data_IF_596715670656
#
_entry.id   IF_596715670656
#
_cell.length_a   1.000
_cell.length_b   1.000
_cell.length_c   1.000
_cell.angle_alpha   90.00
_cell.angle_beta   90.00
_cell.angle_gamma   90.00
#
_symmetry.space_group_name_H-M   'P 1'
#
loop_
_entity.id
_entity.type
_entity.pdbx_description
1 polymer ?
#
# COMPACT_ATOMS: atom_id res chain seq x y z
N UNK A 1 -89.18 -2.48 -22.67
CA UNK A 1 -88.71 -2.66 -21.06
C UNK A 1 -87.74 -3.71 -20.91
N UNK A 2 -86.74 -4.12 -21.97
CA UNK A 2 -85.92 -5.44 -21.86
C UNK A 2 -84.96 -4.49 -22.27
N UNK A 3 -83.91 -3.28 -22.26
CA UNK A 3 -83.18 -2.74 -22.25
C UNK A 3 -82.12 -2.87 -21.30
N UNK A 4 -82.51 -2.42 -20.07
CA UNK A 4 -82.01 -2.13 -18.78
C UNK A 4 -81.40 -2.93 -18.19
N UNK A 5 -82.00 -4.67 -18.37
CA UNK A 5 -81.48 -5.67 -17.46
C UNK A 5 -80.08 -6.23 -17.74
N UNK A 6 -79.16 -5.66 -18.97
CA UNK A 6 -78.06 -6.64 -19.88
C UNK A 6 -77.06 -5.72 -19.41
N UNK A 7 -77.49 -4.56 -18.83
CA UNK A 7 -76.25 -3.85 -18.06
C UNK A 7 -75.77 -3.69 -16.63
N UNK A 8 -76.24 -4.48 -15.98
CA UNK A 8 -75.83 -5.05 -14.30
C UNK A 8 -75.42 -6.01 -14.42
N UNK A 9 -75.20 -7.15 -15.62
CA UNK A 9 -74.28 -8.56 -15.74
C UNK A 9 -73.60 -7.99 -15.85
N UNK A 10 -72.64 -7.00 -16.25
CA UNK A 10 -71.15 -6.87 -17.03
C UNK A 10 -70.48 -6.12 -15.71
N UNK A 11 -70.52 -5.84 -14.80
CA UNK A 11 -69.53 -5.45 -13.84
C UNK A 11 -69.09 -6.12 -12.76
N UNK A 12 -69.20 -7.23 -12.82
CA UNK A 12 -69.11 -8.31 -11.57
C UNK A 12 -68.20 -9.65 -12.28
N UNK A 13 -67.03 -9.27 -12.69
CA UNK A 13 -65.98 -9.66 -13.13
C UNK A 13 -64.43 -9.45 -13.34
N UNK A 14 -63.82 -8.44 -12.61
CA UNK A 14 -62.57 -8.66 -12.92
C UNK A 14 -61.83 -8.27 -11.65
N UNK A 15 -62.08 -8.75 -10.37
CA UNK A 15 -61.19 -8.53 -8.87
C UNK A 15 -59.59 -9.34 -9.02
N UNK A 16 -58.96 -8.74 -10.16
CA UNK A 16 -57.69 -9.55 -10.40
C UNK A 16 -57.05 -8.89 -9.06
N UNK A 17 -57.06 -9.46 -7.93
CA UNK A 17 -55.90 -10.03 -6.97
C UNK A 17 -54.71 -10.11 -6.96
N UNK A 18 -53.99 -8.71 -7.39
CA UNK A 18 -52.75 -8.20 -7.52
C UNK A 18 -52.07 -8.62 -5.57
N UNK A 19 -51.93 -10.39 -6.00
CA UNK A 19 -50.54 -10.80 -5.03
C UNK A 19 -49.33 -10.20 -4.74
N UNK A 20 -49.35 -9.21 -3.81
CA UNK A 20 -47.63 -8.45 -4.28
C UNK A 20 -46.55 -10.06 -3.63
N UNK A 21 -46.11 -10.60 -4.69
CA UNK A 21 -45.09 -10.80 -4.61
C UNK A 21 -43.81 -10.68 -3.79
N UNK A 22 -43.73 -10.62 -2.63
CA UNK A 22 -42.59 -10.40 -1.94
C UNK A 22 -41.90 -11.37 -2.20
N UNK A 23 -40.44 -10.81 -2.71
CA UNK A 23 -38.98 -11.42 -3.08
C UNK A 23 -38.75 -11.43 -2.05
N UNK A 24 -37.96 -12.99 -2.03
CA UNK A 24 -37.37 -13.20 -0.96
C UNK A 24 -35.86 -12.43 -0.91
N UNK A 25 -35.72 -11.53 0.33
CA UNK A 25 -34.48 -10.74 0.42
C UNK A 25 -33.28 -11.52 0.79
N UNK A 26 -32.78 -11.37 -0.53
CA UNK A 26 -31.41 -12.18 -0.69
C UNK A 26 -30.49 -11.85 0.82
N UNK A 27 -30.21 -12.42 1.73
CA UNK A 27 -29.60 -12.47 2.99
C UNK A 27 -27.95 -12.33 2.44
N UNK A 28 -27.16 -10.88 2.42
CA UNK A 28 -26.15 -10.98 1.13
C UNK A 28 -24.91 -11.88 2.40
N UNK A 29 -24.31 -12.88 1.51
CA UNK A 29 -23.27 -13.75 1.67
C UNK A 29 -22.36 -13.25 2.88
N UNK A 30 -22.15 -13.80 3.73
CA UNK A 30 -21.28 -13.77 4.44
C UNK A 30 -20.08 -13.47 3.63
N UNK A 31 -19.05 -11.86 3.89
CA UNK A 31 -18.18 -11.69 2.80
C UNK A 31 -17.26 -12.45 3.95
N UNK A 32 -16.26 -13.33 3.54
CA UNK A 32 -15.32 -13.97 4.05
C UNK A 32 -13.51 -12.92 3.95
N UNK A 33 -13.28 -12.79 5.51
CA UNK A 33 -12.29 -12.25 4.80
C UNK A 33 -11.35 -12.48 3.82
N UNK A 34 -10.17 -12.11 3.03
CA UNK A 34 -9.45 -12.39 2.30
C UNK A 34 -8.10 -12.90 3.18
N UNK A 35 -8.20 -14.04 2.67
CA UNK A 35 -6.31 -14.53 3.36
C UNK A 35 -5.62 -13.97 3.28
N UNK A 36 -5.04 -13.58 4.76
CA UNK A 36 -3.85 -12.61 5.03
C UNK A 36 -2.79 -13.18 4.55
N UNK A 37 -1.97 -12.63 3.20
CA UNK A 37 -0.50 -14.07 2.50
C UNK A 37 0.16 -14.00 3.89
N UNK A 38 0.78 -15.10 3.76
CA UNK A 38 2.04 -14.98 5.30
C UNK A 38 3.34 -14.59 5.09
N UNK A 39 3.28 -13.52 4.05
CA UNK A 39 4.82 -12.69 3.85
C UNK A 39 3.99 -11.33 3.17
N UNK A 40 5.11 -10.54 3.27
CA UNK A 40 5.16 -9.17 2.63
C UNK A 40 6.21 -8.80 1.44
N UNK A 41 6.29 -8.94 0.64
CA UNK A 41 7.78 -8.08 -0.66
C UNK A 41 7.71 -7.10 -0.36
N UNK A 42 8.81 -6.19 -0.10
CA UNK A 42 9.33 -5.08 -0.04
C UNK A 42 10.91 -4.72 -0.81
N UNK A 43 10.05 -3.93 -1.60
CA UNK A 43 11.30 -3.25 -1.86
C UNK A 43 12.00 -2.09 -1.54
N UNK A 44 13.51 -2.27 -1.31
CA UNK A 44 14.20 -1.08 -0.54
C UNK A 44 15.25 -0.86 -1.50
N UNK A 45 15.21 0.63 -1.19
CA UNK A 45 16.45 1.57 -1.89
C UNK A 45 16.90 2.27 -1.00
N UNK A 46 18.61 2.26 -1.26
CA UNK A 46 18.96 3.63 -0.67
C UNK A 46 19.69 4.49 -1.77
N UNK A 47 19.44 5.48 -1.59
CA UNK A 47 19.51 6.59 -2.14
C UNK A 47 20.30 8.14 -1.73
N UNK A 48 21.26 8.12 -1.97
CA UNK A 48 22.07 9.49 -2.00
C UNK A 48 21.33 10.77 -2.44
N UNK A 49 20.94 11.71 -1.92
CA UNK A 49 20.59 13.14 -2.92
C UNK A 49 21.37 13.73 -2.08
N UNK A 50 21.51 14.95 -3.16
CA UNK A 50 22.23 16.27 -3.11
C UNK A 50 21.55 17.46 -3.55
N UNK A 51 21.80 18.47 -2.99
CA UNK A 51 21.00 19.97 -3.60
C UNK A 51 21.80 20.21 -4.78
N UNK A 52 23.57 19.72 -5.08
CA UNK A 52 23.79 20.22 -6.41
C UNK A 52 23.16 19.90 -7.32
N UNK A 53 22.59 20.60 -8.67
CA UNK A 53 22.34 20.23 -9.91
C UNK A 53 23.81 18.70 -10.03
N UNK A 54 23.19 17.65 -10.64
CA UNK A 54 23.76 16.63 -10.94
C UNK A 54 22.78 15.36 -11.89
N UNK A 55 23.28 14.44 -12.09
CA UNK A 55 22.99 13.20 -12.51
C UNK A 55 21.55 12.53 -11.38
N UNK A 56 20.32 11.94 -12.49
CA UNK A 56 19.43 11.41 -11.90
C UNK A 56 19.65 9.73 -11.99
N UNK A 57 20.03 9.06 -11.26
CA UNK A 57 20.19 7.32 -11.25
C UNK A 57 18.85 7.10 -11.84
N UNK A 58 18.99 6.59 -13.84
CA UNK A 58 17.99 5.77 -13.80
C UNK A 58 17.32 4.82 -13.39
N UNK A 59 17.95 3.43 -12.71
CA UNK A 59 17.27 2.89 -11.12
C UNK A 59 16.41 3.29 -10.33
N UNK A 60 16.23 4.66 -10.10
CA UNK A 60 15.15 4.89 -9.31
C UNK A 60 13.54 5.05 -10.34
N UNK A 61 13.57 4.95 -11.47
CA UNK A 61 12.59 4.56 -12.59
C UNK A 61 11.18 6.05 -12.37
N UNK A 62 9.85 5.82 -12.13
CA UNK A 62 9.30 6.33 -11.92
C UNK A 62 9.45 7.43 -10.16
N UNK A 63 10.12 6.75 -9.23
CA UNK A 63 10.16 7.33 -8.22
C UNK A 63 11.07 8.61 -8.70
N UNK A 64 12.09 8.64 -9.61
CA UNK A 64 12.44 9.78 -9.99
C UNK A 64 11.73 10.83 -9.22
N UNK A 65 10.98 10.82 -10.40
CA UNK A 65 10.03 12.16 -10.57
C UNK A 65 9.07 12.76 -9.28
N UNK A 66 8.71 11.47 -8.39
CA UNK A 66 8.22 11.47 -7.11
C UNK A 66 9.47 12.69 -6.07
N UNK A 67 10.52 12.00 -6.29
CA UNK A 67 11.28 12.72 -5.37
C UNK A 67 12.15 14.31 -5.54
N UNK A 68 11.97 14.37 -6.88
CA UNK A 68 12.33 15.84 -7.76
C UNK A 68 11.11 16.60 -7.51
N UNK A 69 10.14 15.87 -7.37
CA UNK A 69 9.01 17.49 -7.13
C UNK A 69 8.27 17.25 -5.41
N UNK A 70 8.96 16.53 -4.65
CA UNK A 70 8.56 16.30 -3.11
C UNK A 70 9.80 16.75 -2.29
N UNK A 71 11.14 16.89 -2.90
CA UNK A 71 12.58 17.21 -2.27
C UNK A 71 13.26 18.37 -2.87
N UNK A 72 14.06 19.13 -1.45
CA UNK A 72 14.96 19.91 -2.57
C UNK A 72 15.70 19.61 -3.34
N UNK A 73 16.18 18.61 -3.25
CA UNK A 73 17.50 17.40 -3.54
C UNK A 73 17.45 17.80 -5.31
N UNK A 74 18.42 17.89 -5.95
CA UNK A 74 18.82 18.00 -7.62
C UNK A 74 18.95 17.00 -8.59
N UNK A 75 19.78 15.93 -7.60
CA UNK A 75 20.79 15.06 -8.18
C UNK A 75 20.46 13.82 -6.95
N UNK A 76 20.23 12.54 -7.37
CA UNK A 76 20.02 11.19 -6.60
C UNK A 76 20.91 10.45 -6.83
N UNK A 77 21.64 9.36 -6.62
CA UNK A 77 22.13 7.98 -6.51
C UNK A 77 22.10 7.25 -6.17
N UNK A 78 21.90 5.68 -6.69
CA UNK A 78 21.34 4.20 -5.79
C UNK A 78 22.73 3.95 -5.52
N UNK A 79 22.88 4.16 -4.25
CA UNK A 79 23.92 3.17 -3.17
C UNK A 79 23.58 1.83 -3.51
N UNK A 80 22.30 1.42 -2.85
CA UNK A 80 22.12 -0.40 -3.26
C UNK A 80 20.53 -0.49 -3.53
N UNK A 81 20.18 -1.39 -4.07
CA UNK A 81 18.78 -1.43 -4.19
C UNK A 81 18.21 -3.20 -3.87
N UNK A 82 17.60 -3.38 -2.84
CA UNK A 82 17.03 -5.25 -2.87
C UNK A 82 15.45 -5.93 -2.45
N UNK A 83 15.15 -6.06 -3.25
CA UNK A 83 13.64 -7.18 -3.07
C UNK A 83 14.02 -8.00 -2.26
N UNK A 84 13.10 -8.21 -0.96
CA UNK A 84 13.23 -8.93 -0.43
C UNK A 84 11.41 -9.15 0.06
N UNK A 85 11.63 -10.74 0.55
CA UNK A 85 10.35 -11.18 1.15
C UNK A 85 10.51 -11.32 2.58
N UNK A 86 9.43 -10.78 3.66
CA UNK A 86 9.86 -10.77 4.79
C UNK A 86 8.20 -11.67 5.40
N UNK A 87 8.29 -12.57 6.01
CA UNK A 87 7.66 -13.35 7.08
C UNK A 87 7.14 -12.25 8.36
N UNK A 88 6.81 -12.93 9.33
CA UNK A 88 6.42 -12.23 10.47
C UNK A 88 7.61 -12.02 11.14
N UNK A 89 8.29 -11.16 12.21
CA UNK A 89 9.66 -11.17 12.63
C UNK A 89 10.45 -11.77 12.04
N UNK A 90 10.63 -11.77 10.50
CA UNK A 90 11.74 -11.65 10.27
C UNK A 90 12.54 -10.57 9.56
N UNK A 91 13.73 -10.62 9.72
CA UNK A 91 14.63 -9.27 9.70
C UNK A 91 15.51 -9.68 8.44
N UNK A 92 15.65 -8.47 7.49
CA UNK A 92 16.77 -8.36 6.66
C UNK A 92 17.51 -7.23 6.76
N UNK A 93 18.92 -7.28 6.31
CA UNK A 93 19.96 -6.27 6.52
C UNK A 93 20.51 -6.34 5.39
N UNK A 94 20.67 -4.92 4.83
CA UNK A 94 21.46 -4.61 3.66
C UNK A 94 22.43 -3.41 3.86
N UNK A 95 23.98 -3.95 2.65
CA UNK A 95 25.03 -3.49 3.21
C UNK A 95 24.78 -2.25 2.04
N UNK A 96 24.80 -1.18 2.72
CA UNK A 96 24.83 0.77 1.94
C UNK A 96 26.44 0.71 1.66
N UNK A 97 27.47 0.40 2.23
CA UNK A 97 28.77 0.76 2.68
C UNK A 97 29.33 -0.33 3.62
N UNK A 98 31.16 -0.67 3.76
CA UNK A 98 31.71 -1.05 4.28
C UNK A 98 31.13 -1.06 5.90
N UNK A 99 30.67 0.21 6.01
CA UNK A 99 30.88 0.26 7.71
C UNK A 99 28.86 0.71 7.83
N UNK A 100 27.88 0.78 6.61
CA UNK A 100 26.80 1.26 7.20
C UNK A 100 25.59 -0.17 6.54
N UNK A 101 24.57 -0.29 6.82
CA UNK A 101 23.41 -1.37 6.87
C UNK A 101 22.05 -0.95 7.36
N UNK A 102 21.82 -0.71 6.23
CA UNK A 102 19.88 -0.77 7.00
C UNK A 102 19.56 -2.08 6.95
N UNK A 103 18.52 -2.03 8.75
CA UNK A 103 17.93 -3.13 8.38
C UNK A 103 16.69 -2.87 8.62
N UNK A 104 15.93 -4.17 8.00
CA UNK A 104 14.22 -4.06 8.18
C UNK A 104 13.57 -5.51 8.60
N UNK A 105 12.82 -4.78 9.37
CA UNK A 105 11.96 -6.25 9.73
C UNK A 105 10.53 -5.60 9.93
N UNK A 106 9.72 -6.93 9.41
CA UNK A 106 8.81 -6.91 9.23
C UNK A 106 7.92 -7.00 11.59
N UNK A 107 6.92 -5.72 11.19
CA UNK A 107 6.51 -6.11 12.98
C UNK A 107 4.91 -6.52 12.60
N UNK A 108 4.46 -6.25 12.01
CA UNK A 108 2.73 -6.73 11.80
C UNK A 108 2.31 -6.25 9.93
N UNK A 109 1.43 -7.20 9.79
CA UNK A 109 0.56 -6.59 8.46
C UNK A 109 -0.77 -7.63 8.67
N UNK A 110 -1.33 -6.42 7.57
CA UNK A 110 -2.95 -7.03 7.56
C UNK A 110 -3.15 -6.73 5.52
N UNK A 111 -4.64 -7.62 4.95
CA UNK A 111 -4.34 -7.12 3.45
C UNK A 111 -4.64 -5.75 2.94
N UNK A 112 -4.45 -4.54 3.76
CA UNK A 112 -4.17 -3.28 3.38
C UNK A 112 -2.83 -2.55 3.86
N UNK A 113 -2.18 -2.97 4.59
CA UNK A 113 -1.27 -2.45 4.82
C UNK A 113 0.14 -3.12 6.24
N UNK A 114 1.38 -2.73 5.63
CA UNK A 114 2.06 -3.30 6.47
C UNK A 114 3.01 -2.33 7.48
N UNK A 115 3.18 -2.91 8.55
CA UNK A 115 4.37 -1.66 9.68
C UNK A 115 5.50 -2.52 9.45
N UNK A 116 6.60 -1.83 9.36
CA UNK A 116 7.92 -2.37 9.11
C UNK A 116 9.06 -0.96 10.26
N UNK A 117 9.70 -2.11 11.08
CA UNK A 117 10.76 -1.06 11.31
C UNK A 117 12.05 -1.49 10.92
N UNK A 118 12.56 -0.26 10.01
CA UNK A 118 13.85 0.12 9.45
C UNK A 118 14.73 0.53 10.40
N UNK A 119 16.14 0.31 10.43
CA UNK A 119 17.19 0.55 11.52
C UNK A 119 18.32 1.14 10.57
N UNK A 120 18.96 2.53 10.76
CA UNK A 120 20.50 2.78 9.91
C UNK A 120 21.12 2.43 11.18
N UNK A 121 22.50 1.17 10.83
CA UNK A 121 23.47 1.17 11.73
C UNK A 121 24.55 1.68 10.82
N UNK A 122 25.57 2.26 11.43
CA UNK A 122 27.10 2.71 10.78
C UNK A 122 28.15 1.68 12.27
N UNK A 123 28.63 0.74 11.92
CA UNK A 123 29.33 -0.24 12.53
C UNK A 123 28.22 -0.48 13.47
N UNK A 124 28.32 -0.78 14.74
CA UNK A 124 27.20 -1.11 15.78
C UNK A 124 26.61 -0.31 16.37
N UNK A 125 26.59 1.21 15.68
CA UNK A 125 26.05 2.38 16.47
C UNK A 125 24.61 2.25 15.90
N UNK A 126 23.89 2.74 16.24
CA UNK A 126 22.42 2.66 15.38
C UNK A 126 22.08 4.01 15.37
N UNK A 127 22.09 4.45 14.05
CA UNK A 127 22.08 6.31 13.76
C UNK A 127 20.37 6.41 13.37
N UNK A 128 19.61 5.21 12.98
CA UNK A 128 18.14 5.72 13.19
C UNK A 128 17.73 4.24 13.48
N UNK A 129 16.23 4.37 14.33
CA UNK A 129 15.26 3.47 14.18
C UNK A 129 14.13 4.13 13.86
N UNK A 130 13.55 3.38 13.33
CA UNK A 130 12.07 4.22 13.10
C UNK A 130 10.85 2.77 12.63
N UNK A 131 9.78 3.28 13.17
CA UNK A 131 8.47 2.64 12.88
C UNK A 131 8.00 2.86 11.49
N UNK A 132 7.73 2.26 10.10
CA UNK A 132 6.45 3.11 9.37
C UNK A 132 5.20 1.82 8.52
N UNK A 133 4.59 3.04 8.96
CA UNK A 133 3.56 2.30 8.09
C UNK A 133 2.89 2.00 7.13
N UNK A 134 2.78 1.22 5.55
CA UNK A 134 3.07 1.65 4.36
C UNK A 134 1.73 0.73 4.16
N UNK A 135 1.06 1.28 3.11
CA UNK A 135 -0.05 0.93 2.60
C UNK A 135 0.68 -0.08 1.27
N UNK A 136 -0.39 -1.15 1.09
CA UNK A 136 -0.44 -1.80 0.01
C UNK A 136 0.01 -1.07 -1.43
N UNK A 137 0.85 -1.83 -1.82
CA UNK A 137 1.66 -1.51 -3.18
C UNK A 137 1.62 0.23 -3.84
N UNK A 138 1.86 0.65 -2.02
CA UNK A 138 2.23 2.13 -1.57
C UNK A 138 4.01 2.61 -1.64
N UNK A 139 4.10 3.29 -1.54
CA UNK A 139 5.85 3.73 -1.20
C UNK A 139 5.45 4.93 -0.34
N UNK A 140 7.22 4.26 0.71
CA UNK A 140 7.18 5.63 2.01
C UNK A 140 8.53 6.09 1.63
N UNK A 141 9.30 7.17 2.04
CA UNK A 141 10.43 7.26 1.79
C UNK A 141 10.56 7.42 3.36
N UNK A 142 11.90 7.10 3.84
CA UNK A 142 12.74 7.42 4.93
C UNK A 142 13.81 8.61 4.78
N UNK A 143 13.56 9.60 5.32
CA UNK A 143 15.15 10.68 4.67
C UNK A 143 15.78 10.78 6.28
N UNK A 144 17.23 10.77 5.68
CA UNK A 144 18.07 10.90 7.17
C UNK A 144 18.92 11.83 6.71
N UNK A 145 19.51 12.97 7.40
CA UNK A 145 20.90 14.03 7.24
C UNK A 145 21.91 12.90 8.23
N UNK A 146 22.73 12.49 7.32
CA UNK A 146 24.12 11.83 7.75
C UNK A 146 25.20 12.97 8.80
N UNK A 147 26.07 12.93 9.64
CA UNK A 147 26.59 14.01 10.30
C UNK A 147 27.95 14.45 9.33
N UNK A 148 27.85 13.71 8.33
CA UNK A 148 28.97 14.70 7.15
C UNK A 148 27.94 15.29 6.24
N UNK A 149 26.77 15.76 6.35
CA UNK A 149 25.65 16.48 5.51
C UNK A 149 25.15 15.39 4.48
N UNK A 150 25.94 14.52 4.25
CA UNK A 150 25.02 13.51 3.30
C UNK A 150 23.63 13.45 3.65
N UNK A 151 22.65 13.86 2.69
CA UNK A 151 20.89 12.94 2.68
C UNK A 151 21.15 11.67 2.21
N UNK A 152 20.30 11.22 2.71
CA UNK A 152 20.28 9.46 2.62
C UNK A 152 18.72 9.73 1.97
N UNK A 153 18.36 9.16 1.56
CA UNK A 153 16.74 8.28 1.33
C UNK A 153 16.47 7.02 1.63
N UNK A 154 15.40 6.49 1.97
CA UNK A 154 15.11 5.29 2.10
C UNK A 154 13.87 5.18 1.36
N UNK A 155 13.90 5.05 -0.17
CA UNK A 155 12.45 4.79 -0.48
C UNK A 155 12.25 2.86 -0.18
N UNK A 156 10.80 2.89 0.19
CA UNK A 156 10.12 1.28 0.72
C UNK A 156 9.10 1.34 0.10
N UNK A 157 8.76 0.17 -0.96
CA UNK A 157 7.95 -0.14 -1.08
C UNK A 157 7.16 -1.59 -1.21
N UNK A 158 6.21 -1.80 -0.64
CA UNK A 158 5.51 -2.81 -0.06
C UNK A 158 4.29 -3.49 -1.22
N UNK A 159 4.74 -4.98 -1.57
CA UNK A 159 3.54 -5.60 -2.50
C UNK A 159 3.16 -6.56 -1.34
N UNK A 160 1.60 -7.13 -1.51
CA UNK A 160 1.22 -8.42 -1.11
C UNK A 160 0.15 -8.87 -1.76
#
# INVERSE_FOLDING_TARGET
MITQLRRLLLMLLLACVVTPSVAPAQTPAPVMPSPVPAWVDVKLMVVQASEQPGAVDPRLGSFAQTLLSSTPFLSFTVLAQHEMRLGDTEEHAVSVSDVRRVRCRLISHDPQQAQLRVELLSGDTQIVDTTVTIRRNKSFVVAMRSRDGTTLLIPLTVRY
#
